data_IF_484346607222
#
_entry.id   IF_484346607222
#
_cell.length_a   1.000
_cell.length_b   1.000
_cell.length_c   1.000
_cell.angle_alpha   90.00
_cell.angle_beta   90.00
_cell.angle_gamma   90.00
#
_symmetry.space_group_name_H-M   'P 1'
#
loop_
_entity.id
_entity.type
_entity.pdbx_description
1 polymer ?
#
# COMPACT_ATOMS: atom_id res chain seq x y z
N UNK A 1 -0.36 -9.34 -1.64
CA UNK A 1 0.88 -10.12 -1.10
C UNK A 1 1.22 -10.73 0.15
N UNK A 2 1.64 -9.45 0.34
CA UNK A 2 1.94 -9.53 2.53
C UNK A 2 0.82 -10.04 3.60
N UNK A 3 -0.27 -9.61 3.29
CA UNK A 3 -1.58 -10.06 3.79
C UNK A 3 -2.08 -11.99 3.49
N UNK A 4 -1.97 -12.04 2.28
CA UNK A 4 -2.49 -13.35 1.99
C UNK A 4 -0.88 -14.58 2.32
N UNK A 5 -0.18 -13.60 2.27
CA UNK A 5 1.03 -14.50 2.73
C UNK A 5 0.57 -14.90 4.54
N UNK A 6 0.16 -14.21 4.99
CA UNK A 6 -0.24 -14.21 6.39
C UNK A 6 -1.26 -15.03 6.40
N UNK A 7 -1.42 -15.65 5.28
CA UNK A 7 -3.14 -16.59 5.95
C UNK A 7 -2.48 -17.87 6.05
N UNK A 8 -1.76 -18.16 6.87
CA UNK A 8 -1.28 -19.70 7.78
C UNK A 8 -0.39 -19.87 7.58
N UNK A 9 0.73 -18.27 6.93
CA UNK A 9 2.51 -18.59 7.64
C UNK A 9 2.77 -17.67 8.17
N UNK A 10 3.87 -17.54 9.22
CA UNK A 10 4.05 -16.76 10.37
C UNK A 10 5.59 -17.02 10.44
N UNK A 11 6.16 -15.66 10.67
CA UNK A 11 7.56 -15.54 11.07
C UNK A 11 7.86 -14.45 12.29
N UNK A 12 7.48 -15.45 13.55
CA UNK A 12 7.61 -14.39 15.02
C UNK A 12 6.56 -13.54 14.68
N UNK A 13 6.42 -12.42 15.24
CA UNK A 13 5.71 -11.22 15.44
C UNK A 13 5.72 -10.23 14.63
N UNK A 14 6.55 -10.37 13.37
CA UNK A 14 6.78 -9.58 12.01
C UNK A 14 5.50 -9.80 11.57
N UNK A 15 4.79 -9.03 10.96
CA UNK A 15 3.81 -8.48 10.27
C UNK A 15 3.29 -8.11 8.54
N UNK A 16 4.65 -6.88 8.74
CA UNK A 16 4.93 -6.25 7.79
C UNK A 16 6.26 -6.84 6.51
N UNK A 17 6.15 -7.42 5.56
CA UNK A 17 6.97 -8.18 4.94
C UNK A 17 7.16 -7.40 3.15
N UNK A 18 8.13 -7.30 2.72
CA UNK A 18 8.07 -6.91 1.04
C UNK A 18 8.05 -8.24 0.52
N UNK A 19 8.38 -7.52 -0.83
CA UNK A 19 8.22 -9.10 -1.33
C UNK A 19 9.60 -9.99 -1.51
N UNK A 20 10.70 -9.19 -1.09
CA UNK A 20 11.91 -10.01 -1.24
C UNK A 20 11.97 -10.21 0.17
N UNK A 21 11.43 -9.87 1.25
CA UNK A 21 11.34 -10.40 2.80
C UNK A 21 10.99 -12.43 2.45
N UNK A 22 9.79 -12.09 1.32
CA UNK A 22 8.75 -13.23 1.55
C UNK A 22 9.41 -13.95 1.12
N UNK A 23 10.67 -13.63 -0.15
CA UNK A 23 11.16 -14.48 -1.08
C UNK A 23 12.54 -15.66 -0.20
N UNK A 24 12.89 -14.58 0.93
CA UNK A 24 13.82 -14.71 1.30
C UNK A 24 13.97 -15.34 3.07
N UNK A 25 12.11 -15.18 3.84
CA UNK A 25 11.94 -15.53 5.16
C UNK A 25 10.66 -17.49 4.62
N UNK A 26 10.20 -17.16 3.52
CA UNK A 26 9.01 -18.24 3.78
C UNK A 26 9.79 -19.27 3.36
N UNK A 27 8.77 -20.40 4.69
CA UNK A 27 9.50 -21.86 4.27
C UNK A 27 8.06 -22.26 4.87
N UNK A 28 8.06 -23.70 4.37
CA UNK A 28 6.85 -24.80 4.75
C UNK A 28 7.39 -25.10 5.94
N UNK A 29 8.16 -24.98 6.91
CA UNK A 29 7.84 -25.15 8.37
C UNK A 29 7.58 -24.32 9.12
N UNK A 30 6.96 -23.46 8.32
CA UNK A 30 6.11 -22.17 9.60
C UNK A 30 4.94 -21.72 8.94
N UNK A 31 4.34 -22.74 8.16
CA UNK A 31 2.85 -22.95 7.85
C UNK A 31 2.06 -23.78 8.50
N UNK A 32 1.17 -23.48 9.22
CA UNK A 32 0.23 -24.05 10.09
C UNK A 32 -0.81 -24.31 9.88
N UNK A 33 -1.78 -25.22 10.42
CA UNK A 33 -2.72 -25.79 9.85
C UNK A 33 -3.90 -25.36 10.69
N UNK A 34 -4.04 -23.99 11.27
CA UNK A 34 -4.82 -22.78 11.75
C UNK A 34 -5.40 -22.74 10.49
N UNK A 35 -6.87 -22.43 10.63
CA UNK A 35 -7.97 -21.93 9.46
C UNK A 35 -7.72 -20.95 9.11
N UNK A 36 -7.11 -19.50 8.47
CA UNK A 36 -6.81 -18.60 7.74
C UNK A 36 -8.17 -17.85 7.69
N UNK A 37 -8.29 -17.01 8.92
CA UNK A 37 -9.39 -15.57 9.09
C UNK A 37 -8.79 -14.51 8.10
N UNK A 38 -10.29 -14.31 7.19
CA UNK A 38 -10.02 -12.78 6.41
C UNK A 38 -10.01 -11.80 7.47
N UNK A 39 -9.18 -11.08 8.08
CA UNK A 39 -9.47 -10.04 8.60
C UNK A 39 -9.32 -8.66 7.54
N UNK A 40 -10.03 -7.99 7.58
CA UNK A 40 -10.14 -6.63 6.42
C UNK A 40 -9.37 -5.57 7.11
N UNK A 41 -9.55 -5.41 8.43
CA UNK A 41 -8.91 -4.14 9.34
C UNK A 41 -7.67 -4.20 9.26
N UNK A 42 -6.67 -5.26 9.34
CA UNK A 42 -5.75 -6.15 9.00
C UNK A 42 -5.02 -5.78 7.34
N UNK A 43 -5.72 -5.86 6.73
CA UNK A 43 -5.43 -5.65 5.48
C UNK A 43 -5.25 -4.58 4.66
N UNK A 44 -6.35 -3.96 5.51
CA UNK A 44 -5.95 -2.02 5.21
C UNK A 44 -4.93 -1.55 5.94
N UNK A 45 -4.32 -1.94 7.22
CA UNK A 45 -3.43 -1.78 8.24
C UNK A 45 -2.77 -1.50 7.01
N UNK A 46 -1.94 -3.53 6.69
CA UNK A 46 -0.76 -3.53 5.72
C UNK A 46 -0.56 -2.93 4.65
N UNK A 47 -1.95 -3.02 4.04
CA UNK A 47 -1.55 -1.82 2.85
C UNK A 47 -1.51 -0.13 2.90
N UNK A 48 -1.88 0.38 4.12
CA UNK A 48 -1.22 1.32 4.48
C UNK A 48 0.26 1.05 4.77
N UNK A 49 0.76 0.46 5.75
CA UNK A 49 2.31 0.49 5.98
C UNK A 49 2.82 0.21 4.72
N UNK A 50 2.60 -0.53 3.37
CA UNK A 50 2.86 -0.60 2.14
C UNK A 50 2.62 0.97 1.39
N UNK A 51 2.17 1.43 1.17
CA UNK A 51 1.61 2.93 0.70
C UNK A 51 2.99 4.11 1.59
N UNK A 52 2.77 3.66 3.06
CA UNK A 52 3.88 4.55 3.69
C UNK A 52 5.64 4.44 3.54
N UNK A 53 5.83 3.18 3.27
CA UNK A 53 7.24 2.88 2.87
C UNK A 53 7.85 2.93 1.36
N UNK A 54 6.31 3.21 0.65
CA UNK A 54 6.50 3.39 -0.59
C UNK A 54 7.43 4.45 -1.34
N UNK A 55 8.00 4.36 -2.29
CA UNK A 55 8.69 5.71 -3.21
C UNK A 55 7.40 6.73 -3.36
N UNK A 56 7.41 8.01 -3.36
CA UNK A 56 6.56 9.04 -3.38
C UNK A 56 6.53 9.42 -4.57
N UNK A 57 7.45 9.07 -5.31
CA UNK A 57 7.24 9.30 -6.92
C UNK A 57 6.59 8.62 -7.63
N UNK A 58 6.24 7.02 -7.60
CA UNK A 58 6.09 5.39 -7.65
C UNK A 58 4.54 5.73 -7.37
N UNK A 59 4.35 5.99 -6.34
CA UNK A 59 2.67 6.12 -5.67
C UNK A 59 1.86 7.71 -6.00
N UNK A 60 2.88 8.22 -6.37
CA UNK A 60 2.11 9.38 -6.99
C UNK A 60 1.71 9.07 -8.75
N UNK A 61 2.17 8.04 -9.54
CA UNK A 61 1.96 7.84 -10.59
C UNK A 61 0.73 6.75 -9.88
N UNK A 62 0.22 5.62 -8.86
CA UNK A 62 -0.47 4.78 -8.38
C UNK A 62 -2.02 5.58 -8.56
N UNK A 63 -1.63 6.84 -7.72
CA UNK A 63 -2.70 7.38 -7.43
C UNK A 63 -3.47 8.83 -8.03
N UNK A 64 -2.60 8.98 -9.64
CA UNK A 64 -3.05 9.61 -10.39
C UNK A 64 -4.34 8.96 -11.08
N UNK A 65 -4.69 8.02 -11.70
CA UNK A 65 -5.44 7.61 -11.83
C UNK A 65 -7.33 8.13 -10.98
N UNK A 66 -7.01 7.80 -10.10
CA UNK A 66 -8.07 8.21 -9.10
C UNK A 66 -7.99 9.65 -8.74
N UNK A 67 -7.25 10.33 -9.33
CA UNK A 67 -7.43 11.75 -8.64
C UNK A 67 -8.21 12.53 -10.36
N UNK A 68 -7.99 11.57 -11.49
CA UNK A 68 -8.30 12.37 -12.48
C UNK A 68 -9.76 11.85 -12.43
N UNK A 69 -10.11 10.50 -12.54
CA UNK A 69 -11.62 10.18 -12.05
C UNK A 69 -12.66 10.62 -11.30
N UNK A 70 -12.39 11.14 -10.23
CA UNK A 70 -13.20 12.21 -9.29
C UNK A 70 -13.48 13.54 -10.29
N UNK A 71 -12.55 13.62 -11.25
CA UNK A 71 -13.04 14.64 -11.79
C UNK A 71 -12.81 16.50 -11.14
N UNK A 72 -12.00 16.50 -10.37
CA UNK A 72 -12.10 17.60 -9.21
C UNK A 72 -10.65 18.61 -9.75
N UNK A 73 -9.67 17.07 -10.20
CA UNK A 73 -8.85 17.55 -11.48
C UNK A 73 -8.85 17.12 -12.32
N UNK A 74 -8.49 18.38 -13.41
CA UNK A 74 -8.06 18.08 -15.19
C UNK A 74 -6.89 17.42 -15.29
N UNK A 75 -6.49 16.69 -16.28
CA UNK A 75 -4.97 16.22 -16.33
C UNK A 75 -3.95 17.44 -17.22
N UNK A 76 -4.59 18.95 -17.34
CA UNK A 76 -3.50 20.01 -17.56
C UNK A 76 -3.74 20.76 -16.18
N UNK A 77 -4.48 20.72 -15.06
CA UNK A 77 -3.97 21.03 -13.71
C UNK A 77 -3.40 20.23 -13.19
N UNK A 78 -2.88 18.73 -13.19
CA UNK A 78 -2.33 18.02 -12.79
C UNK A 78 -0.82 17.80 -13.45
N UNK A 79 -0.64 18.18 -14.82
CA UNK A 79 0.47 18.43 -15.31
C UNK A 79 1.02 19.87 -15.18
N UNK A 80 0.07 20.71 -14.37
CA UNK A 80 0.79 22.33 -14.46
C UNK A 80 0.97 22.41 -12.92
N UNK A 81 0.38 21.46 -12.21
CA UNK A 81 1.26 21.12 -10.22
C UNK A 81 2.60 20.58 -10.50
N UNK A 82 3.04 20.08 -11.73
CA UNK A 82 4.35 19.59 -11.75
C UNK A 82 4.75 18.28 -10.27
N UNK A 83 5.94 17.57 -10.95
CA UNK A 83 6.07 16.42 -10.11
C UNK A 83 6.43 16.67 -8.70
N UNK A 84 6.96 17.76 -8.17
CA UNK A 84 7.84 18.12 -7.10
C UNK A 84 6.25 18.09 -5.83
N UNK A 85 5.39 19.18 -6.36
CA UNK A 85 4.41 19.26 -5.50
C UNK A 85 3.63 18.39 -4.97
N UNK A 86 3.44 17.27 -5.81
CA UNK A 86 2.36 16.79 -6.45
C UNK A 86 2.99 15.59 -5.54
N UNK A 87 4.33 15.05 -5.65
CA UNK A 87 5.04 14.05 -4.44
C UNK A 87 5.01 14.56 -2.68
N UNK A 88 4.91 16.36 -2.92
CA UNK A 88 5.47 16.43 -1.94
C UNK A 88 3.31 16.02 -0.86
N UNK A 89 2.94 16.43 -1.85
CA UNK A 89 1.51 16.37 -1.18
C UNK A 89 1.05 14.54 -0.78
N UNK A 90 1.45 13.38 -1.45
CA UNK A 90 1.29 12.40 -1.74
C UNK A 90 2.23 12.17 -0.02
N UNK A 91 3.20 12.78 -0.06
CA UNK A 91 4.68 12.26 1.16
C UNK A 91 3.41 12.86 2.47
N UNK A 92 2.82 13.36 2.47
CA UNK A 92 1.75 14.13 3.87
C UNK A 92 0.83 13.53 3.89
N UNK A 93 -0.11 12.81 2.55
CA UNK A 93 -1.14 12.32 2.91
C UNK A 93 -1.14 10.78 3.02
N UNK A 94 0.05 10.41 2.51
CA UNK A 94 -0.40 8.47 2.37
C UNK A 94 0.10 8.12 4.12
N UNK A 95 0.25 9.03 4.98
CA UNK A 95 0.05 8.35 6.97
C UNK A 95 -1.95 8.77 7.12
N UNK A 96 -2.20 8.82 6.37
CA UNK A 96 -3.89 9.02 6.27
C UNK A 96 -4.85 8.02 6.14
N UNK A 97 -4.34 7.63 4.74
CA UNK A 97 -5.01 7.14 3.37
C UNK A 97 -4.71 5.45 4.25
N UNK A 98 -5.79 4.79 3.83
CA UNK A 98 -6.08 3.42 3.87
C UNK A 98 -5.72 2.37 2.18
N UNK A 99 -6.37 3.13 1.25
CA UNK A 99 -5.99 3.17 0.25
C UNK A 99 -5.79 4.39 -0.97
N UNK A 100 -5.61 3.65 -2.05
CA UNK A 100 -5.27 4.87 -3.03
C UNK A 100 -6.26 5.56 -3.57
N UNK A 101 -7.56 5.02 -3.36
CA UNK A 101 -8.70 6.12 -3.78
C UNK A 101 -9.16 6.70 -2.57
N UNK A 102 -8.89 6.63 -1.20
CA UNK A 102 -8.73 7.36 -0.30
C UNK A 102 -7.68 8.30 0.14
N UNK A 103 -6.51 8.01 -1.04
CA UNK A 103 -5.09 9.37 -1.06
C UNK A 103 -5.92 10.32 -1.86
N UNK A 104 -6.30 9.68 -2.59
CA UNK A 104 -7.10 10.80 -3.85
C UNK A 104 -8.09 11.53 -3.40
N UNK A 105 -8.58 11.43 -1.90
CA UNK A 105 -9.32 12.60 -1.22
C UNK A 105 -8.44 13.78 -0.70
#
# INVERSE_FOLDING_TARGET
MNFLARLGWSHGDQEFFTRDDLIELFSLENVGSSAAIFDEAKLFWLNQQHMKAANPEELLQLVKPFVLEKGQVTQAMWEKAGPERLSHGVTLLRHRAKTLPDLAE
#
